data_IF_171378529521
#
_entry.id   IF_171378529521
#
_cell.length_a   1.000
_cell.length_b   1.000
_cell.length_c   1.000
_cell.angle_alpha   90.00
_cell.angle_beta   90.00
_cell.angle_gamma   90.00
#
_symmetry.space_group_name_H-M   'P 1'
#
loop_
_entity.id
_entity.type
_entity.pdbx_description
1 polymer ?
#
# COMPACT_ATOMS: atom_id res chain seq x y z
N UNK A 1 -30.91 1.94 8.59
CA UNK A 1 -30.69 1.71 9.57
C UNK A 1 -29.23 2.22 9.75
N UNK A 2 -29.10 2.37 11.07
CA UNK A 2 -28.44 3.71 11.41
C UNK A 2 -26.90 3.13 11.46
N UNK A 3 -26.13 3.95 10.60
CA UNK A 3 -24.70 3.42 10.87
C UNK A 3 -23.46 4.54 11.41
N UNK A 4 -22.41 3.51 11.94
CA UNK A 4 -21.81 4.09 13.13
C UNK A 4 -20.28 3.80 12.18
N UNK A 5 -19.86 4.88 12.01
CA UNK A 5 -18.31 5.20 11.34
C UNK A 5 -17.33 5.57 11.66
N UNK A 6 -16.22 4.95 12.20
CA UNK A 6 -14.83 4.98 12.95
C UNK A 6 -13.82 5.91 11.93
N UNK A 7 -13.68 7.54 12.18
CA UNK A 7 -12.65 8.12 11.20
C UNK A 7 -11.51 8.21 11.65
N UNK A 8 -10.50 7.38 11.66
CA UNK A 8 -9.08 7.33 11.91
C UNK A 8 -7.54 8.14 11.19
N UNK A 9 -7.66 9.43 11.33
CA UNK A 9 -6.76 10.00 10.99
C UNK A 9 -5.49 10.07 11.49
N UNK A 10 -4.47 10.14 10.44
CA UNK A 10 -3.23 10.03 10.38
C UNK A 10 -2.24 11.17 9.75
N UNK A 11 -2.74 12.13 9.67
CA UNK A 11 -2.13 13.19 8.86
C UNK A 11 -2.12 13.40 7.63
N UNK A 12 -1.39 14.00 6.87
CA UNK A 12 -0.91 14.28 5.51
C UNK A 12 -1.59 15.50 4.80
N UNK A 13 -1.93 15.88 3.43
CA UNK A 13 -2.43 17.23 2.83
C UNK A 13 -3.90 16.96 2.75
N UNK A 14 -4.60 15.97 3.33
CA UNK A 14 -6.30 16.27 3.88
C UNK A 14 -5.84 16.78 4.96
N UNK A 15 -5.61 16.70 5.70
CA UNK A 15 -5.63 17.59 7.63
C UNK A 15 -4.35 19.11 7.43
N UNK A 16 -4.02 19.48 6.36
CA UNK A 16 -2.96 20.42 5.72
C UNK A 16 -3.28 21.61 5.05
N UNK A 17 -3.24 22.48 5.62
CA UNK A 17 -3.22 23.55 4.73
C UNK A 17 -1.96 24.75 3.89
N UNK A 18 -2.09 25.50 2.93
CA UNK A 18 -1.24 26.48 2.85
C UNK A 18 -1.16 27.51 3.46
N UNK A 19 -0.21 28.28 3.71
CA UNK A 19 0.25 29.34 4.39
C UNK A 19 0.42 30.58 3.48
N UNK A 20 0.53 31.29 3.75
CA UNK A 20 0.60 32.45 2.81
C UNK A 20 1.49 32.31 2.10
N UNK A 21 2.93 32.05 2.10
CA UNK A 21 3.76 31.64 0.84
C UNK A 21 3.46 30.63 0.24
N UNK A 22 2.16 29.36 0.01
CA UNK A 22 1.70 28.86 -0.45
C UNK A 22 2.61 27.24 -0.13
N UNK A 23 2.87 27.43 1.20
CA UNK A 23 3.60 26.40 2.00
C UNK A 23 3.14 25.59 2.38
N UNK A 24 2.54 23.84 2.70
CA UNK A 24 1.93 23.14 3.04
C UNK A 24 1.79 23.04 4.13
N UNK A 25 1.54 23.29 5.43
CA UNK A 25 1.85 22.91 6.83
C UNK A 25 0.48 22.38 7.28
N UNK A 26 0.91 21.44 8.40
CA UNK A 26 0.06 20.79 9.42
C UNK A 26 -0.90 21.73 10.06
N UNK A 27 -1.83 21.63 10.15
CA UNK A 27 -2.99 22.29 10.67
C UNK A 27 -2.89 22.24 12.34
N UNK A 28 -3.30 22.66 13.32
CA UNK A 28 -3.04 22.57 14.71
C UNK A 28 -4.12 21.55 14.85
N UNK A 29 -5.36 21.78 14.14
CA UNK A 29 -7.06 20.91 14.07
C UNK A 29 -7.13 20.35 12.93
N UNK A 30 -7.22 19.00 12.93
CA UNK A 30 -7.68 18.96 11.83
C UNK A 30 -8.44 18.70 10.94
N UNK A 31 -9.13 19.27 9.96
CA UNK A 31 -10.25 19.83 9.36
C UNK A 31 -11.28 18.89 9.01
N UNK A 32 -10.99 17.78 9.11
CA UNK A 32 -11.67 16.49 8.61
C UNK A 32 -12.66 16.01 10.10
N UNK A 33 -12.34 16.37 10.92
CA UNK A 33 -12.96 16.28 12.28
C UNK A 33 -13.70 17.09 12.66
N UNK A 34 -13.94 18.30 11.61
CA UNK A 34 -15.08 19.33 12.11
C UNK A 34 -16.20 19.19 11.02
N UNK A 35 -15.88 18.38 9.94
CA UNK A 35 -16.75 17.47 8.92
C UNK A 35 -17.89 17.00 9.26
N UNK A 36 -18.81 17.51 10.09
CA UNK A 36 -20.22 16.80 10.15
C UNK A 36 -20.49 16.05 9.00
N UNK A 37 -21.02 14.79 9.34
CA UNK A 37 -21.37 14.26 8.30
C UNK A 37 -22.76 14.51 7.93
N UNK A 38 -22.86 15.10 6.16
CA UNK A 38 -24.39 15.44 6.04
C UNK A 38 -25.16 14.13 5.52
N UNK A 39 -24.49 12.97 5.36
CA UNK A 39 -25.39 11.72 5.39
C UNK A 39 -26.18 11.30 6.38
N UNK A 40 -27.24 11.12 6.00
CA UNK A 40 -28.63 11.19 6.74
C UNK A 40 -28.56 9.13 7.35
N UNK A 41 -29.02 9.13 8.71
CA UNK A 41 -28.82 8.27 9.29
C UNK A 41 -27.26 7.35 9.32
N UNK A 42 -26.69 8.25 9.40
CA UNK A 42 -24.64 8.24 9.74
C UNK A 42 -24.38 8.90 10.87
N UNK A 43 -23.62 8.20 12.47
CA UNK A 43 -22.85 8.46 12.91
C UNK A 43 -21.41 8.95 12.46
N UNK A 44 -20.51 9.46 12.73
CA UNK A 44 -19.04 9.28 12.13
C UNK A 44 -18.29 9.88 13.92
N UNK A 45 -17.57 8.70 14.83
CA UNK A 45 -16.68 9.29 15.73
C UNK A 45 -15.26 9.74 15.06
N UNK A 46 -14.51 10.59 15.12
CA UNK A 46 -13.45 10.90 14.44
C UNK A 46 -12.33 10.74 15.72
N UNK A 47 -11.02 10.47 15.38
CA UNK A 47 -10.00 10.06 16.04
C UNK A 47 -8.88 10.62 15.55
N UNK A 48 -7.88 11.34 15.53
CA UNK A 48 -6.40 11.61 15.45
C UNK A 48 -5.11 10.48 16.02
N UNK A 49 -4.98 9.46 15.03
CA UNK A 49 -4.21 8.32 16.07
C UNK A 49 -2.69 8.65 15.20
N UNK A 50 -2.64 9.30 14.24
CA UNK A 50 -1.30 10.24 14.39
C UNK A 50 -1.66 11.54 13.47
N UNK A 51 -0.89 12.25 13.56
CA UNK A 51 -0.39 13.79 12.54
C UNK A 51 0.88 13.74 12.23
N UNK A 52 1.10 12.63 11.38
CA UNK A 52 2.37 12.57 10.24
C UNK A 52 2.22 13.19 9.04
N UNK A 53 3.11 13.48 8.31
CA UNK A 53 3.56 13.57 7.07
C UNK A 53 3.54 12.02 6.45
N UNK A 54 3.10 11.82 5.03
CA UNK A 54 2.85 10.24 4.95
C UNK A 54 4.49 9.82 4.27
N UNK A 55 5.97 10.46 4.32
CA UNK A 55 7.19 9.57 4.13
C UNK A 55 7.66 9.91 5.42
N UNK A 56 6.93 9.92 6.43
CA UNK A 56 7.19 9.50 8.09
C UNK A 56 6.43 8.03 8.32
N UNK A 57 5.41 7.58 7.72
CA UNK A 57 4.68 6.31 7.97
C UNK A 57 5.97 5.39 8.14
N UNK A 58 6.28 4.16 8.98
CA UNK A 58 6.67 3.58 9.10
C UNK A 58 5.79 1.99 9.41
N UNK A 59 6.49 0.91 8.91
CA UNK A 59 5.65 -0.53 9.45
C UNK A 59 4.96 -0.72 10.57
N UNK A 60 5.71 0.12 11.53
CA UNK A 60 5.01 0.18 12.99
C UNK A 60 3.99 0.84 12.75
N UNK A 61 3.75 1.78 12.53
CA UNK A 61 2.71 3.01 12.57
C UNK A 61 1.61 2.20 11.45
N UNK A 62 1.60 1.57 10.43
CA UNK A 62 0.81 0.67 9.68
C UNK A 62 0.27 -0.47 10.63
N UNK A 63 0.91 -1.19 11.52
CA UNK A 63 0.76 -2.31 12.39
C UNK A 63 -0.13 -1.89 13.83
N UNK A 64 0.41 -0.27 14.21
CA UNK A 64 -0.75 0.12 15.22
C UNK A 64 -2.14 0.59 14.43
N UNK A 65 -2.53 0.84 13.46
CA UNK A 65 -3.64 0.93 12.23
C UNK A 65 -3.91 -0.11 12.84
N UNK A 66 -3.59 -1.18 12.45
CA UNK A 66 -4.36 -2.92 12.64
C UNK A 66 -4.55 -2.83 13.34
N UNK A 67 -3.93 -2.72 14.95
CA UNK A 67 -4.19 -2.99 16.44
C UNK A 67 -5.43 -1.84 16.66
N UNK A 68 -5.61 -1.19 16.23
CA UNK A 68 -6.72 0.12 16.76
C UNK A 68 -8.13 -0.65 15.81
N UNK A 69 -7.67 -1.36 14.09
CA UNK A 69 -9.25 -1.09 13.73
C UNK A 69 -9.40 -2.67 14.39
N UNK A 70 -9.11 -3.79 14.91
CA UNK A 70 -9.43 -5.18 15.76
C UNK A 70 -9.73 -4.94 16.74
N UNK A 71 -9.60 -3.74 17.60
CA UNK A 71 -10.52 -3.12 18.62
C UNK A 71 -11.28 -2.58 18.09
N UNK A 72 -11.34 -1.54 17.86
CA UNK A 72 -13.01 -0.56 17.07
C UNK A 72 -13.82 -1.83 16.57
N UNK A 73 -13.81 -2.96 15.60
CA UNK A 73 -14.67 -3.43 14.98
C UNK A 73 -15.74 -4.14 15.38
N UNK A 74 -15.66 -4.13 16.65
CA UNK A 74 -16.75 -4.46 16.94
C UNK A 74 -18.10 -3.70 17.71
N UNK A 75 -17.93 -1.95 17.78
CA UNK A 75 -18.56 -1.14 17.95
C UNK A 75 -18.96 -0.21 16.65
N UNK A 76 -18.63 -0.60 15.48
CA UNK A 76 -18.78 0.39 14.56
C UNK A 76 -19.21 -0.48 13.38
N UNK A 77 -19.62 -0.19 12.30
CA UNK A 77 -19.88 -0.92 10.98
C UNK A 77 -19.07 -0.61 9.81
N UNK A 78 -18.41 0.59 9.94
CA UNK A 78 -16.81 0.66 8.76
C UNK A 78 -16.12 1.51 9.36
N UNK A 79 -14.77 1.47 9.16
CA UNK A 79 -13.67 2.39 9.29
C UNK A 79 -13.29 3.14 8.18
N UNK A 80 -12.83 4.37 8.50
CA UNK A 80 -12.50 4.92 6.98
C UNK A 80 -11.02 5.92 7.72
N UNK A 81 -9.87 6.08 7.01
CA UNK A 81 -8.67 6.58 7.27
C UNK A 81 -8.08 7.63 6.05
N UNK A 82 -8.38 8.59 6.90
CA UNK A 82 -7.51 9.70 5.94
C UNK A 82 -6.22 9.57 6.06
N UNK A 83 -5.33 9.96 5.13
CA UNK A 83 -4.17 9.44 4.76
C UNK A 83 -2.72 10.31 4.06
N UNK A 84 -2.05 10.67 4.43
CA UNK A 84 -1.00 11.55 3.33
C UNK A 84 -1.04 10.11 1.96
N UNK A 85 -1.07 11.31 0.79
CA UNK A 85 -0.71 10.78 -0.51
C UNK A 85 -0.19 9.46 -1.00
N UNK A 86 1.50 9.80 -0.29
CA UNK A 86 2.93 9.40 -0.72
C UNK A 86 2.85 8.05 -0.38
N UNK A 87 2.50 7.83 0.81
CA UNK A 87 2.71 6.04 1.43
C UNK A 87 1.17 5.67 1.74
N UNK A 88 0.18 6.37 0.90
CA UNK A 88 -1.17 5.89 1.04
C UNK A 88 -1.19 4.19 0.60
N UNK A 89 -0.68 3.72 -0.47
CA UNK A 89 -1.30 2.69 -1.23
C UNK A 89 -0.48 1.71 -0.57
N UNK A 90 0.73 1.91 0.02
CA UNK A 90 1.46 1.15 1.03
C UNK A 90 1.03 0.50 2.66
N UNK A 91 0.52 1.27 3.17
CA UNK A 91 -0.72 1.15 4.16
C UNK A 91 -1.67 0.34 3.95
N UNK A 92 -2.01 0.89 2.88
CA UNK A 92 -3.33 -0.12 2.35
C UNK A 92 -2.93 -1.49 1.69
N UNK A 93 -1.89 -1.51 1.54
CA UNK A 93 -1.73 -2.98 1.16
C UNK A 93 -0.84 -4.05 2.54
N UNK A 94 -0.30 -3.07 3.08
CA UNK A 94 -0.15 -3.93 4.58
C UNK A 94 -1.14 -4.15 5.42
N UNK A 95 -2.25 -3.11 5.50
CA UNK A 95 -3.58 -3.47 6.66
C UNK A 95 -4.56 -4.44 5.04
N UNK A 96 -4.41 -4.52 3.96
CA UNK A 96 -4.86 -5.74 3.40
C UNK A 96 -4.42 -7.37 3.59
N UNK A 97 -3.37 -7.57 3.51
CA UNK A 97 -2.55 -8.35 4.08
C UNK A 97 -2.52 -8.84 5.39
N UNK A 98 -3.50 -8.50 6.49
CA UNK A 98 -3.63 -8.54 7.64
C UNK A 98 -5.17 -9.11 8.13
N UNK A 99 -4.99 -10.39 9.37
CA UNK A 99 -6.26 -10.51 9.23
C UNK A 99 -7.44 -9.72 10.16
N UNK A 100 -8.28 -9.04 9.11
CA UNK A 100 -9.01 -7.65 9.36
C UNK A 100 -10.40 -8.58 9.91
N UNK A 101 -10.90 -8.26 11.28
CA UNK A 101 -12.26 -8.47 11.15
C UNK A 101 -13.16 -8.12 9.84
N UNK A 102 -14.47 -8.32 10.45
CA UNK A 102 -15.40 -8.74 9.19
C UNK A 102 -16.26 -7.21 9.46
N UNK A 103 -15.70 -5.92 8.97
CA UNK A 103 -16.03 -4.91 8.88
C UNK A 103 -15.54 -4.17 7.53
N UNK A 104 -15.76 -3.14 6.72
CA UNK A 104 -15.35 -2.52 5.90
C UNK A 104 -14.88 -1.64 6.20
N UNK A 105 -12.93 -1.68 5.69
CA UNK A 105 -11.76 -0.41 6.01
C UNK A 105 -11.69 -0.13 4.45
N UNK A 106 -11.55 1.56 4.79
CA UNK A 106 -11.65 2.22 2.97
C UNK A 106 -10.27 3.29 3.48
N UNK A 107 -9.34 3.43 3.04
CA UNK A 107 -8.39 4.45 2.95
C UNK A 107 -8.93 5.38 1.65
N UNK A 108 -8.49 6.40 2.53
CA UNK A 108 -8.46 8.23 1.74
C UNK A 108 -7.42 9.27 1.77
N UNK A 109 -7.36 10.06 1.01
CA UNK A 109 -6.50 11.29 1.43
C UNK A 109 -6.98 12.33 0.01
N UNK A 110 -5.73 13.55 -0.14
CA UNK A 110 -5.89 14.57 -0.84
C UNK A 110 -4.82 14.76 -1.81
N UNK A 111 -5.06 15.26 -2.47
CA UNK A 111 -4.28 15.87 -3.56
C UNK A 111 -3.55 16.99 -3.17
N UNK A 112 -4.83 17.81 -3.20
CA UNK A 112 -4.76 19.16 -2.63
C UNK A 112 -5.05 19.64 -1.39
N UNK A 113 -4.18 20.49 -0.32
CA UNK A 113 -4.73 21.28 0.80
C UNK A 113 -6.22 21.42 0.85
N UNK A 114 -6.42 21.61 2.50
CA UNK A 114 -8.02 21.95 2.88
C UNK A 114 -8.50 23.16 2.09
N UNK A 115 -7.19 24.33 2.54
CA UNK A 115 -7.65 25.27 1.94
C UNK A 115 -7.46 25.90 0.43
N UNK A 116 -6.70 25.20 -0.68
CA UNK A 116 -6.60 25.14 -1.78
C UNK A 116 -8.16 25.55 -2.62
N UNK A 117 -7.96 26.13 -3.75
CA UNK A 117 -9.09 26.21 -4.66
C UNK A 117 -9.06 24.71 -4.85
N UNK A 118 -10.47 24.29 -5.33
CA UNK A 118 -10.90 22.95 -6.12
C UNK A 118 -9.91 22.30 -5.09
N UNK A 119 -9.61 22.04 -3.65
CA UNK A 119 -9.47 20.94 -2.65
C UNK A 119 -10.69 19.48 -3.10
N UNK A 120 -10.00 18.34 -2.56
CA UNK A 120 -10.64 17.15 -3.32
C UNK A 120 -11.02 16.62 -1.82
N UNK A 121 -10.62 16.99 -0.17
CA UNK A 121 -10.19 16.04 0.55
C UNK A 121 -11.55 15.79 1.31
N UNK A 122 -12.34 16.90 1.17
CA UNK A 122 -13.62 16.57 1.67
C UNK A 122 -14.31 15.57 0.77
N UNK A 123 -14.53 16.13 0.08
CA UNK A 123 -15.15 15.08 -1.29
C UNK A 123 -14.95 13.43 -0.86
N UNK A 124 -13.56 13.33 -0.82
CA UNK A 124 -12.97 12.60 -0.83
C UNK A 124 -13.10 11.10 0.51
N UNK A 125 -13.05 12.42 1.42
CA UNK A 125 -13.64 12.04 2.66
C UNK A 125 -15.34 11.40 2.87
N UNK A 126 -16.28 12.12 2.46
CA UNK A 126 -17.65 12.34 2.51
C UNK A 126 -18.07 10.42 1.53
N UNK A 127 -17.09 10.39 0.12
CA UNK A 127 -17.42 9.67 -0.41
C UNK A 127 -16.32 8.30 0.21
N UNK A 128 -15.64 8.23 0.69
CA UNK A 128 -15.01 7.18 1.63
C UNK A 128 -15.92 6.65 3.04
N UNK A 129 -16.60 7.90 3.62
CA UNK A 129 -18.10 7.25 4.53
C UNK A 129 -18.84 6.86 4.33
N UNK A 130 -19.33 6.90 2.72
CA UNK A 130 -20.18 6.50 1.50
C UNK A 130 -19.79 4.89 1.40
N UNK A 131 -18.82 4.50 1.07
CA UNK A 131 -18.79 3.28 0.87
C UNK A 131 -17.97 2.30 2.36
N UNK A 132 -17.79 3.16 3.02
CA UNK A 132 -17.21 1.72 4.06
C UNK A 132 -18.79 2.14 4.97
N UNK A 133 -19.97 2.73 4.63
CA UNK A 133 -21.09 2.25 5.57
C UNK A 133 -21.70 1.23 4.36
N UNK A 134 -21.37 1.38 2.95
CA UNK A 134 -22.15 0.17 2.23
C UNK A 134 -22.29 -1.54 2.42
N UNK A 135 -22.82 -1.95 2.75
CA UNK A 135 -22.58 -3.58 3.22
C UNK A 135 -22.23 -4.22 1.95
N UNK A 136 -22.06 -3.69 0.88
CA UNK A 136 -21.36 -4.69 -0.57
C UNK A 136 -19.84 -4.50 -0.66
N UNK A 137 -19.19 -3.50 0.12
CA UNK A 137 -17.81 -3.12 0.84
C UNK A 137 -17.08 -3.96 1.53
N UNK A 138 -18.35 -4.68 2.56
CA UNK A 138 -18.03 -5.75 3.00
C UNK A 138 -16.97 -7.07 2.59
N UNK A 139 -15.78 -7.59 3.13
CA UNK A 139 -15.02 -8.81 2.25
C UNK A 139 -14.28 -8.93 0.70
N UNK A 140 -14.29 -7.40 1.03
CA UNK A 140 -13.37 -6.73 -0.31
C UNK A 140 -11.88 -6.49 -0.02
N UNK A 141 -11.82 -6.36 0.98
CA UNK A 141 -10.80 -6.18 1.84
C UNK A 141 -10.45 -5.01 1.73
N UNK A 142 -9.68 -3.86 2.02
CA UNK A 142 -8.98 -2.67 2.51
C UNK A 142 -9.45 -2.12 0.74
N UNK A 143 -10.03 -1.04 0.53
CA UNK A 143 -10.22 -0.29 -0.01
C UNK A 143 -9.58 1.19 -0.32
N UNK A 144 -8.62 1.58 -1.68
CA UNK A 144 -8.81 2.87 -1.20
C UNK A 144 -10.05 3.65 -2.44
N UNK A 145 -10.65 4.61 -2.08
CA UNK A 145 -11.92 5.66 -2.49
C UNK A 145 -11.22 6.84 -2.98
N UNK A 146 -10.70 7.17 -3.97
CA UNK A 146 -9.98 8.58 -4.31
C UNK A 146 -10.76 8.35 -5.91
N UNK A 147 -11.47 10.13 -5.78
CA UNK A 147 -11.61 10.98 -7.06
C UNK A 147 -13.10 9.94 -7.76
N UNK A 148 -13.80 9.15 -7.38
CA UNK A 148 -14.95 8.77 -7.63
C UNK A 148 -15.01 7.40 -7.67
N UNK A 149 -13.11 6.35 -7.70
CA UNK A 149 -13.08 5.62 -7.88
C UNK A 149 -12.52 4.62 -7.03
N UNK A 150 -13.54 3.09 -6.56
CA UNK A 150 -13.08 2.44 -5.55
C UNK A 150 -11.96 1.38 -5.85
N UNK A 151 -10.45 1.38 -5.29
CA UNK A 151 -9.93 0.43 -5.61
C UNK A 151 -9.18 -0.68 -4.75
N UNK A 152 -8.99 -1.87 -5.52
CA UNK A 152 -8.18 -2.56 -4.39
C UNK A 152 -6.90 -2.36 -4.01
N UNK A 153 -6.29 -2.24 -2.27
CA UNK A 153 -4.88 -2.10 -1.97
C UNK A 153 -4.13 -2.63 -2.97
N UNK A 154 -4.22 -4.04 -3.19
CA UNK A 154 -3.43 -4.41 -3.75
C UNK A 154 -2.56 -4.03 -4.77
N UNK A 155 -3.49 -3.72 -5.60
CA UNK A 155 -3.15 -2.85 -7.54
C UNK A 155 -3.30 -1.26 -6.98
N UNK A 156 -4.02 -0.86 -6.54
CA UNK A 156 -3.63 0.56 -6.79
C UNK A 156 -2.30 1.10 -6.50
N UNK A 157 -1.77 2.61 -7.68
CA UNK A 157 -0.82 3.15 -7.13
C UNK A 157 -0.87 4.60 -7.55
N UNK A 158 -0.02 5.44 -7.39
CA UNK A 158 -0.11 6.41 -6.82
C UNK A 158 0.96 7.12 -8.65
N UNK A 159 0.24 7.41 -9.35
CA UNK A 159 0.75 7.70 -10.39
C UNK A 159 1.30 8.87 -11.30
N UNK A 160 0.85 10.09 -10.42
CA UNK A 160 1.31 11.28 -10.86
C UNK A 160 1.45 12.06 -9.37
N UNK A 161 2.33 13.29 -10.11
CA UNK A 161 2.44 13.89 -8.60
C UNK A 161 1.95 14.91 -7.83
N UNK A 162 0.60 15.28 -8.78
CA UNK A 162 -0.30 16.60 -8.36
C UNK A 162 -1.43 16.52 -8.89
N UNK A 163 -2.01 15.52 -9.78
CA UNK A 163 -3.68 15.01 -10.21
C UNK A 163 -4.42 14.75 -9.45
N UNK A 164 -5.33 15.21 -8.87
CA UNK A 164 -6.68 14.51 -8.40
C UNK A 164 -6.94 12.98 -8.47
N UNK A 165 -6.88 12.85 -9.73
CA UNK A 165 -6.84 11.38 -10.39
C UNK A 165 -5.75 10.63 -10.13
N UNK A 166 -4.75 10.77 -9.17
CA UNK A 166 -3.66 10.54 -9.23
C UNK A 166 -3.65 8.58 -9.07
N UNK A 167 -4.47 8.25 -8.16
CA UNK A 167 -4.49 7.02 -7.74
C UNK A 167 -5.27 5.85 -8.73
N UNK A 168 -4.59 5.14 -9.57
CA UNK A 168 -4.85 4.16 -10.47
C UNK A 168 -4.94 2.66 -10.44
N UNK A 169 -5.33 1.82 -11.09
CA UNK A 169 -5.27 0.51 -11.25
C UNK A 169 -4.59 -0.14 -12.24
N UNK A 170 -3.29 0.15 -12.59
CA UNK A 170 -3.46 0.36 -14.07
C UNK A 170 -3.94 -0.87 -15.18
N UNK A 171 -3.31 -2.26 -14.45
CA UNK A 171 -3.32 -3.30 -15.13
C UNK A 171 -5.01 -3.80 -14.82
N UNK A 172 -5.59 -3.61 -14.22
CA UNK A 172 -6.45 -4.36 -13.16
C UNK A 172 -7.55 -3.36 -13.26
N UNK A 173 -7.98 -1.98 -13.37
CA UNK A 173 -8.62 -1.16 -13.67
C UNK A 173 -9.11 -1.21 -11.67
N UNK A 174 -10.42 -0.44 -11.82
CA UNK A 174 -10.90 -0.04 -10.16
C UNK A 174 -11.95 -1.28 -9.87
N UNK A 175 -12.49 -1.62 -8.72
CA UNK A 175 -12.96 -2.54 -8.00
C UNK A 175 -14.72 -1.67 -8.24
N UNK A 176 -14.91 -0.32 -8.64
CA UNK A 176 -16.12 -0.29 -8.48
C UNK A 176 -16.15 1.26 -8.78
N UNK A 177 -16.87 2.08 -8.69
CA UNK A 177 -17.29 3.64 -8.83
C UNK A 177 -18.41 4.07 -7.82
N UNK A 178 -18.07 5.23 -7.33
CA UNK A 178 -18.97 6.12 -6.38
C UNK A 178 -20.28 6.66 -7.29
N UNK A 179 -21.14 6.28 -7.42
CA UNK A 179 -22.38 7.44 -8.44
C UNK A 179 -22.80 8.38 -7.41
N UNK A 180 -23.67 9.00 -7.70
CA UNK A 180 -24.39 10.43 -7.21
C UNK A 180 -25.02 9.24 -6.32
N UNK A 181 -26.34 8.62 -6.74
CA UNK A 181 -27.18 7.99 -6.01
C UNK A 181 -26.38 6.90 -5.47
N UNK A 182 -25.94 5.82 -5.42
CA UNK A 182 -25.71 4.46 -5.35
C UNK A 182 -23.99 4.22 -5.74
N UNK A 183 -23.31 3.43 -4.91
CA UNK A 183 -21.81 2.40 -5.12
C UNK A 183 -21.98 1.41 -5.85
N UNK A 184 -21.35 1.41 -7.13
CA UNK A 184 -21.32 0.12 -7.78
C UNK A 184 -20.76 -0.51 -7.61
N UNK A 185 -19.91 -1.86 -7.53
CA UNK A 185 -19.05 -2.50 -7.65
C UNK A 185 -19.33 -3.66 -9.01
N UNK A 186 -18.08 -3.65 -10.12
CA UNK A 186 -17.91 -4.70 -10.81
C UNK A 186 -17.44 -5.93 -10.43
N UNK A 187 -16.75 -5.96 -9.66
CA UNK A 187 -15.58 -7.05 -9.45
C UNK A 187 -15.40 -7.54 -8.11
N UNK A 188 -15.64 -8.74 -7.91
CA UNK A 188 -15.14 -9.78 -6.55
C UNK A 188 -13.73 -9.18 -5.98
N UNK A 189 -13.51 -9.30 -4.75
CA UNK A 189 -12.21 -9.15 -4.09
C UNK A 189 -11.62 -10.83 -4.87
N UNK A 190 -10.56 -10.62 -4.82
CA UNK A 190 -9.43 -11.92 -4.80
C UNK A 190 -9.23 -12.49 -3.45
N UNK A 191 -9.25 -13.58 -3.66
CA UNK A 191 -8.29 -14.85 -2.27
C UNK A 191 -7.34 -14.32 -1.96
N UNK A 192 -7.28 -14.07 -0.82
CA UNK A 192 -5.49 -13.43 0.24
C UNK A 192 -5.38 -14.31 0.60
N UNK A 193 -4.10 -14.71 1.74
CA UNK A 193 -3.30 -14.89 2.54
C UNK A 193 -3.48 -13.54 3.53
N UNK A 194 -3.49 -13.98 5.07
CA UNK A 194 -3.74 -13.07 5.64
C UNK A 194 -3.02 -13.42 7.21
N UNK A 195 -2.44 -12.40 7.79
CA UNK A 195 -1.66 -12.45 8.95
C UNK A 195 -1.91 -11.93 10.08
N UNK A 196 -2.15 -12.64 11.45
CA UNK A 196 -2.13 -11.43 12.55
C UNK A 196 -0.85 -11.35 13.35
N UNK A 197 -0.26 -10.13 13.20
CA UNK A 197 0.76 -9.87 13.65
C UNK A 197 0.62 -9.12 14.90
N UNK A 198 1.42 -9.24 15.78
CA UNK A 198 1.94 -8.40 16.96
C UNK A 198 2.84 -7.68 17.09
N UNK A 199 3.77 -8.05 16.35
CA UNK A 199 4.67 -7.00 16.34
C UNK A 199 5.42 -6.69 14.29
N UNK A 200 5.91 -6.11 14.05
CA UNK A 200 6.57 -6.30 12.65
C UNK A 200 7.95 -5.35 12.68
N UNK A 201 9.13 -6.40 12.80
CA UNK A 201 10.31 -5.52 12.29
C UNK A 201 11.43 -6.00 11.08
N UNK A 202 12.61 -6.12 11.20
CA UNK A 202 13.69 -6.46 10.39
C UNK A 202 13.39 -5.34 9.41
N UNK A 203 14.55 -5.62 8.47
CA UNK A 203 15.16 -4.52 7.23
C UNK A 203 14.97 -4.96 5.47
N UNK A 204 14.06 -4.83 5.00
CA UNK A 204 13.95 -5.30 3.27
C UNK A 204 14.53 -3.72 2.84
N UNK A 205 15.57 -3.66 1.99
CA UNK A 205 15.67 -2.52 1.19
C UNK A 205 15.55 -2.97 -0.38
N UNK A 206 15.14 -1.48 -0.75
CA UNK A 206 14.75 -1.75 -2.15
C UNK A 206 16.26 -1.29 -3.43
N UNK A 207 16.58 -2.06 -4.14
CA UNK A 207 17.00 -1.62 -5.13
C UNK A 207 16.70 -1.58 -6.86
N UNK A 208 16.82 -0.11 -7.17
CA UNK A 208 16.45 -0.48 -8.76
C UNK A 208 17.24 -0.31 -9.40
N UNK A 209 17.43 -0.94 -10.78
CA UNK A 209 18.25 -1.49 -11.34
C UNK A 209 18.05 -0.46 -12.52
N UNK A 210 19.34 0.06 -13.21
CA UNK A 210 19.81 0.97 -14.32
C UNK A 210 20.63 0.70 -15.23
N UNK A 211 20.71 1.34 -16.06
CA UNK A 211 21.77 0.96 -17.37
C UNK A 211 23.43 1.75 -16.47
N UNK A 212 23.70 0.50 -16.81
CA UNK A 212 25.28 0.99 -16.48
C UNK A 212 25.99 0.42 -15.18
N UNK A 213 24.55 -0.25 -13.44
CA UNK A 213 24.56 -0.21 -12.62
C UNK A 213 26.00 -1.47 -12.60
N UNK A 214 26.57 -1.04 -11.54
CA UNK A 214 27.75 -2.04 -11.18
C UNK A 214 27.52 -2.52 -9.92
N UNK A 215 28.86 -3.55 -9.03
CA UNK A 215 28.34 -4.19 -8.17
C UNK A 215 28.47 -3.45 -6.68
N UNK A 216 28.67 -2.12 -6.95
CA UNK A 216 29.48 -1.12 -5.73
C UNK A 216 28.63 -0.34 -4.74
N UNK A 217 26.63 -0.54 -5.19
CA UNK A 217 26.11 -0.60 -4.17
C UNK A 217 26.02 -1.61 -3.39
N UNK A 218 25.92 -2.78 -4.02
CA UNK A 218 25.47 -3.98 -3.31
C UNK A 218 26.88 -4.46 -2.25
N UNK A 219 28.07 -3.88 -2.54
CA UNK A 219 29.26 -4.43 -2.44
C UNK A 219 29.09 -3.49 -0.54
N UNK A 220 28.31 -2.72 -0.63
CA UNK A 220 28.19 -1.67 0.45
C UNK A 220 26.91 -2.46 1.45
N UNK A 221 26.33 -3.19 0.86
CA UNK A 221 25.41 -3.96 1.95
C UNK A 221 26.08 -5.22 2.43
N UNK A 222 25.81 -4.60 3.78
CA UNK A 222 26.60 -5.78 5.04
C UNK A 222 24.71 -6.83 5.07
N UNK A 223 24.90 -7.77 4.14
CA UNK A 223 23.65 -8.69 4.05
C UNK A 223 23.50 -9.61 5.61
N UNK A 224 24.69 -9.45 6.27
CA UNK A 224 24.13 -9.89 7.98
C UNK A 224 23.14 -9.42 8.79
N UNK A 225 22.68 -7.50 8.04
CA UNK A 225 22.32 -6.53 9.02
C UNK A 225 20.94 -6.42 8.11
N UNK A 226 20.57 -7.28 6.85
CA UNK A 226 19.05 -6.90 6.18
C UNK A 226 18.63 -8.74 6.46
N UNK A 227 17.25 -8.36 6.22
CA UNK A 227 16.54 -9.90 6.40
C UNK A 227 15.99 -10.28 5.11
N UNK A 228 16.60 -9.61 4.55
CA UNK A 228 15.85 -9.39 2.87
C UNK A 228 16.22 -8.63 2.01
N UNK A 229 16.32 -8.79 0.43
CA UNK A 229 16.00 -7.69 -0.65
C UNK A 229 15.15 -7.75 -1.69
N UNK A 230 14.52 -6.46 -2.43
CA UNK A 230 13.98 -6.26 -3.30
C UNK A 230 14.76 -5.84 -3.93
N UNK A 231 14.82 -6.69 -5.66
CA UNK A 231 15.84 -5.95 -6.69
C UNK A 231 14.18 -5.43 -7.50
N UNK A 232 14.63 -4.01 -8.18
CA UNK A 232 13.36 -3.48 -8.75
C UNK A 232 14.17 -3.84 -10.33
N UNK A 233 13.85 -4.59 -11.31
CA UNK A 233 14.74 -4.96 -12.40
C UNK A 233 14.33 -4.57 -13.89
N UNK A 234 14.82 -4.67 -15.15
CA UNK A 234 14.29 -4.45 -16.23
C UNK A 234 13.49 -5.31 -16.60
N UNK A 235 12.03 -4.85 -17.74
CA UNK A 235 11.46 -5.26 -18.51
C UNK A 235 11.07 -6.50 -17.75
N UNK A 236 10.95 -7.75 -18.22
CA UNK A 236 9.88 -9.02 -17.23
C UNK A 236 10.82 -9.64 -16.69
N UNK A 237 12.18 -8.79 -15.57
CA UNK A 237 13.17 -9.28 -14.76
C UNK A 237 14.45 -9.70 -14.99
N UNK A 238 15.02 -8.68 -15.64
CA UNK A 238 16.33 -8.78 -16.33
C UNK A 238 17.48 -8.14 -15.42
N UNK A 239 18.34 -8.68 -15.21
CA UNK A 239 19.63 -7.61 -14.92
C UNK A 239 20.81 -7.68 -14.97
N UNK A 240 21.23 -7.08 -14.59
CA UNK A 240 22.75 -6.69 -15.40
C UNK A 240 23.88 -7.90 -14.79
N UNK A 241 24.37 -8.37 -15.65
CA UNK A 241 25.18 -9.96 -15.22
C UNK A 241 26.21 -9.88 -14.31
N UNK A 242 26.76 -8.77 -14.11
CA UNK A 242 27.58 -8.62 -12.39
C UNK A 242 26.94 -8.61 -10.95
N UNK A 243 25.59 -8.01 -11.89
CA UNK A 243 24.84 -8.00 -10.49
C UNK A 243 23.78 -9.08 -10.06
N UNK A 244 23.86 -10.06 -11.29
CA UNK A 244 23.35 -11.15 -10.90
C UNK A 244 24.45 -12.09 -10.14
N UNK A 245 25.37 -12.03 -10.47
CA UNK A 245 26.75 -12.97 -9.74
C UNK A 245 26.95 -12.35 -8.19
N UNK A 246 26.92 -10.83 -8.09
CA UNK A 246 26.59 -10.75 -6.51
C UNK A 246 25.34 -10.62 -5.55
N UNK A 247 24.08 -11.06 -6.67
CA UNK A 247 23.21 -11.21 -5.59
C UNK A 247 22.95 -12.98 -5.54
N UNK A 248 24.14 -13.57 -6.36
CA UNK A 248 24.25 -15.44 -5.67
C UNK A 248 24.82 -15.44 -4.51
N UNK A 249 25.97 -14.44 -4.27
CA UNK A 249 26.78 -14.60 -3.00
C UNK A 249 25.36 -14.68 -1.78
N UNK A 250 24.90 -13.50 -1.87
CA UNK A 250 23.85 -13.66 -1.04
C UNK A 250 22.73 -14.34 -0.63
N UNK A 251 22.67 -14.80 -1.53
CA UNK A 251 21.43 -16.35 -1.76
C UNK A 251 22.31 -17.41 -1.06
N UNK A 252 23.72 -17.77 -1.45
CA UNK A 252 24.16 -18.92 -1.07
C UNK A 252 24.56 -18.50 0.44
N UNK A 253 24.24 -17.15 1.10
CA UNK A 253 24.25 -16.48 2.46
C UNK A 253 22.58 -17.16 3.14
N UNK A 254 22.10 -17.53 2.43
CA UNK A 254 20.70 -17.65 2.64
C UNK A 254 19.57 -16.46 2.88
N UNK A 255 19.84 -15.24 2.50
CA UNK A 255 19.07 -14.48 2.52
C UNK A 255 18.36 -13.99 1.06
N UNK A 256 16.90 -14.35 1.11
CA UNK A 256 15.83 -14.24 1.11
C UNK A 256 15.62 -12.98 -0.11
N UNK A 257 16.23 -13.22 -1.24
CA UNK A 257 15.52 -12.25 -2.35
C UNK A 257 14.35 -12.40 -3.45
N UNK A 258 13.86 -11.24 -3.59
CA UNK A 258 12.63 -10.92 -4.61
C UNK A 258 12.98 -10.24 -5.21
N UNK A 259 11.92 -10.40 -6.60
CA UNK A 259 12.27 -9.53 -8.01
C UNK A 259 10.70 -8.85 -8.08
N UNK A 260 10.63 -7.50 -9.14
CA UNK A 260 9.30 -7.13 -9.19
C UNK A 260 10.40 -6.40 -10.23
N UNK A 261 9.58 -5.86 -11.38
CA UNK A 261 9.58 -5.02 -12.69
C UNK A 261 9.34 -3.36 -11.97
N UNK A 262 10.33 -2.82 -12.87
CA UNK A 262 10.12 -1.04 -12.78
C UNK A 262 9.58 -0.62 -13.98
N UNK A 263 8.78 -1.37 -14.74
CA UNK A 263 7.72 -0.99 -15.38
C UNK A 263 6.50 -0.74 -14.84
N UNK A 264 5.98 0.10 -14.89
CA UNK A 264 4.89 0.49 -14.52
C UNK A 264 3.39 -0.45 -14.97
N UNK A 265 3.09 -1.14 -15.68
CA UNK A 265 2.75 -2.21 -16.09
C UNK A 265 3.17 -3.53 -16.70
N UNK A 266 2.43 -4.66 -16.43
CA UNK A 266 3.26 -5.56 -16.96
C UNK A 266 3.35 -6.64 -15.79
N UNK A 267 3.80 -7.83 -15.76
CA UNK A 267 4.27 -8.68 -15.00
C UNK A 267 5.81 -9.16 -15.38
N UNK A 268 6.42 -9.78 -14.24
CA UNK A 268 7.47 -10.35 -13.88
C UNK A 268 7.54 -11.85 -14.34
N UNK A 269 8.40 -12.36 -15.78
CA UNK A 269 8.41 -13.28 -15.69
C UNK A 269 9.70 -13.89 -16.12
N UNK A 270 10.08 -14.96 -15.70
CA UNK A 270 11.36 -15.97 -16.19
C UNK A 270 11.50 -15.97 -17.40
N UNK A 271 11.48 -15.73 -18.45
CA UNK A 271 11.63 -15.61 -19.91
C UNK A 271 12.66 -15.78 -20.57
N UNK A 272 14.00 -15.35 -20.41
CA UNK A 272 15.15 -14.70 -20.66
C UNK A 272 16.03 -15.78 -20.06
N UNK A 273 16.83 -16.27 -20.76
CA UNK A 273 17.80 -17.47 -20.57
C UNK A 273 19.33 -16.81 -20.63
N UNK A 274 19.50 -15.74 -20.85
CA UNK A 274 21.10 -15.39 -20.66
C UNK A 274 21.36 -14.62 -19.70
N UNK A 275 22.64 -14.74 -19.80
CA UNK A 275 23.52 -14.01 -18.36
C UNK A 275 22.84 -13.32 -17.59
N UNK A 276 22.29 -13.09 -16.44
CA UNK A 276 21.47 -12.10 -15.70
C UNK A 276 20.03 -11.71 -15.87
N UNK A 277 19.84 -13.22 -17.17
CA UNK A 277 18.55 -13.35 -17.23
C UNK A 277 17.36 -13.89 -16.24
N UNK A 278 15.81 -13.45 -16.25
CA UNK A 278 15.00 -13.94 -15.51
C UNK A 278 15.27 -16.07 -15.32
N UNK A 279 15.32 -16.22 -15.84
CA UNK A 279 15.39 -17.55 -16.18
C UNK A 279 16.62 -18.41 -15.67
N UNK A 280 17.87 -18.02 -15.30
CA UNK A 280 18.98 -17.70 -14.62
C UNK A 280 18.72 -17.54 -13.13
N UNK A 281 17.93 -16.24 -12.68
CA UNK A 281 17.62 -15.29 -11.63
C UNK A 281 16.93 -16.62 -10.62
N UNK A 282 15.75 -16.74 -11.68
CA UNK A 282 14.66 -17.84 -10.50
C UNK A 282 15.35 -18.92 -10.80
N UNK A 283 15.99 -20.04 -11.14
CA UNK A 283 16.96 -20.65 -11.07
C UNK A 283 17.50 -20.87 -10.07
N UNK A 284 18.38 -19.78 -9.87
CA UNK A 284 19.18 -19.35 -8.80
C UNK A 284 18.45 -19.36 -6.80
N UNK A 285 17.04 -18.96 -7.23
CA UNK A 285 16.19 -18.84 -5.98
C UNK A 285 15.80 -17.58 -5.76
N UNK A 286 15.74 -16.68 -6.74
CA UNK A 286 15.15 -15.34 -6.68
C UNK A 286 13.20 -15.65 -6.73
N UNK A 287 13.04 -15.00 -6.29
CA UNK A 287 11.26 -14.89 -6.42
C UNK A 287 11.00 -14.05 -6.71
N UNK A 288 9.98 -14.53 -7.90
CA UNK A 288 9.43 -13.40 -8.57
C UNK A 288 7.94 -12.94 -8.83
N UNK A 289 8.15 -11.82 -7.72
CA UNK A 289 6.59 -11.06 -7.18
C UNK A 289 6.02 -10.76 -8.98
N UNK A 290 4.71 -11.11 -8.68
CA UNK A 290 3.95 -10.61 -10.48
C UNK A 290 3.04 -9.86 -9.21
N UNK A 291 2.65 -8.30 -10.26
CA UNK A 291 1.64 -7.28 -9.89
C UNK A 291 2.04 -6.71 -8.86
N UNK A 292 2.93 -6.26 -8.55
CA UNK A 292 3.08 -5.47 -7.00
C UNK A 292 4.55 -4.38 -7.66
N UNK A 293 4.13 -3.48 -7.14
CA UNK A 293 5.55 -2.22 -7.21
C UNK A 293 6.47 -2.80 -6.28
N UNK A 294 7.42 -2.02 -6.18
CA UNK A 294 8.50 -2.48 -5.28
C UNK A 294 8.07 -2.28 -3.71
N UNK A 295 7.52 -1.02 -3.79
CA UNK A 295 7.10 -1.18 -1.95
C UNK A 295 6.57 -1.83 -1.59
N UNK A 296 5.14 -2.03 -2.29
CA UNK A 296 4.89 -3.19 -1.71
C UNK A 296 4.89 -4.46 -1.74
N UNK A 297 5.94 -4.58 -2.97
CA UNK A 297 6.88 -6.23 -2.77
C UNK A 297 8.21 -6.31 -1.32
N UNK A 298 8.01 -4.99 -1.24
CA UNK A 298 8.80 -5.09 0.40
C UNK A 298 8.36 -5.33 1.37
N UNK A 299 6.93 -4.57 1.07
CA UNK A 299 5.87 -5.21 2.61
C UNK A 299 5.56 -6.37 2.54
N UNK A 300 4.88 -7.13 1.30
CA UNK A 300 4.67 -8.43 1.14
C UNK A 300 5.87 -9.65 1.84
N UNK A 301 7.52 -8.93 1.25
CA UNK A 301 8.63 -10.29 2.18
C UNK A 301 8.78 -9.28 3.67
N UNK A 302 8.41 -8.33 3.89
CA UNK A 302 8.98 -7.88 5.48
C UNK A 302 7.78 -8.82 6.18
N UNK A 303 6.46 -8.85 5.77
CA UNK A 303 5.37 -9.81 6.35
C UNK A 303 5.67 -11.04 6.41
N UNK A 304 5.90 -11.39 5.57
CA UNK A 304 6.08 -13.36 5.54
C UNK A 304 7.18 -13.41 6.86
N UNK A 305 8.57 -12.48 6.32
CA UNK A 305 9.52 -12.85 7.11
C UNK A 305 8.69 -12.74 8.62
N UNK A 306 7.85 -11.92 9.39
CA UNK A 306 7.87 -11.61 10.22
C UNK A 306 6.38 -12.42 11.12
N UNK A 307 6.16 -13.49 10.02
CA UNK A 307 4.74 -14.35 10.17
C UNK A 307 5.63 -15.86 10.05
N UNK A 308 7.33 -15.76 10.36
CA UNK A 308 7.88 -17.30 10.10
C UNK A 308 7.74 -17.93 9.22
N UNK A 309 7.44 -17.56 7.72
CA UNK A 309 7.71 -17.64 6.74
C UNK A 309 9.08 -18.39 6.17
N UNK A 310 8.87 -19.93 5.97
CA UNK A 310 10.91 -20.33 5.39
C UNK A 310 10.68 -21.36 4.32
N UNK A 311 11.40 -21.16 3.35
CA UNK A 311 11.53 -22.28 2.16
C UNK A 311 10.50 -22.17 1.29
N UNK A 312 10.27 -23.41 1.02
CA UNK A 312 9.20 -23.68 0.33
C UNK A 312 7.61 -23.06 0.75
N UNK A 313 7.22 -22.65 1.58
CA UNK A 313 6.26 -21.56 2.10
C UNK A 313 6.16 -20.35 1.72
N UNK A 314 7.48 -19.48 2.19
CA UNK A 314 8.03 -18.66 1.91
C UNK A 314 7.83 -18.06 0.49
N UNK A 315 8.44 -19.27 -0.68
CA UNK A 315 8.32 -19.36 -1.80
C UNK A 315 6.56 -18.74 -2.47
N UNK A 316 5.84 -19.84 -2.13
CA UNK A 316 4.71 -19.92 -2.39
C UNK A 316 3.77 -18.91 -2.17
N UNK A 317 4.27 -18.40 -1.41
CA UNK A 317 3.44 -16.67 -0.55
C UNK A 317 3.50 -15.98 -1.73
N UNK A 318 5.33 -16.17 -1.39
CA UNK A 318 6.00 -14.56 -2.51
C UNK A 318 5.74 -14.62 -4.14
N UNK A 319 5.44 -15.78 -4.30
CA UNK A 319 5.19 -15.92 -5.77
C UNK A 319 3.78 -15.91 -6.16
N UNK A 320 2.79 -16.38 -5.36
CA UNK A 320 1.19 -16.86 -5.51
C UNK A 320 1.05 -14.84 -5.25
#
# INVERSE_FOLDING_TARGET
MFKKILALHTGGTISMAADDSGAVINNEVNPMTQVTSPIEGMEVTSEDIFNLPSPQMTPHHMLALYQRIKEAASHFDGIVITHGTDTLEETAYFLDTMELPDISVVITGAMRSSNELGSDGVYNFLTALRVAADPKARDKGVLVVMNDEIHAAKYVTKTHTTNVGTFQTPTHGPLGLVMKKEILFFKTAEPRVRFDLDKIEGFVPIITTYAGMKTDLLDLLDHSKIDGLIIEAFGAGNIPKETAHKLQEFIDAGLPIALVSRCFNGIAEPVYAYEGGGVQLHQAGIFFIKELNAPKARLKLLIALNADLKGQELKEYIEG
#
